data_IF_079974565656
#
_entry.id   IF_079974565656
#
_cell.length_a   1.000
_cell.length_b   1.000
_cell.length_c   1.000
_cell.angle_alpha   90.00
_cell.angle_beta   90.00
_cell.angle_gamma   90.00
#
_symmetry.space_group_name_H-M   'P 1'
#
loop_
_entity.id
_entity.type
_entity.pdbx_description
1 polymer ?
#
# COMPACT_ATOMS: atom_id res chain seq x y z
N UNK A 1 -11.86 18.15 -14.69
CA UNK A 1 -10.89 18.05 -13.09
C UNK A 1 -11.41 17.76 -12.48
N UNK A 2 -11.12 16.24 -11.61
CA UNK A 2 -11.25 15.45 -10.75
C UNK A 2 -9.89 15.79 -9.10
N UNK A 3 -11.15 16.07 -8.32
CA UNK A 3 -10.26 16.50 -7.03
C UNK A 3 -11.08 15.40 -6.07
N UNK A 4 -9.62 14.66 -5.17
CA UNK A 4 -10.44 13.57 -4.10
C UNK A 4 -9.34 13.82 -2.97
N UNK A 5 -10.25 14.18 -1.78
CA UNK A 5 -9.07 14.35 -0.54
C UNK A 5 -9.30 13.20 -0.32
N UNK A 6 -7.85 12.14 0.11
CA UNK A 6 -7.74 11.26 0.69
C UNK A 6 -7.98 11.00 2.20
N UNK A 7 -7.74 12.18 3.35
CA UNK A 7 -8.36 12.15 4.04
C UNK A 7 -9.91 12.52 4.72
N UNK A 8 -10.68 12.66 3.42
CA UNK A 8 -11.63 12.51 3.46
C UNK A 8 -13.00 11.37 2.56
N UNK A 9 -11.61 10.22 2.24
CA UNK A 9 -12.24 9.56 1.60
C UNK A 9 -13.17 8.24 3.05
N UNK A 10 -14.24 7.83 2.97
CA UNK A 10 -15.03 6.48 3.42
C UNK A 10 -13.95 5.61 4.07
N UNK A 11 -13.13 5.05 4.70
CA UNK A 11 -11.83 4.27 5.24
C UNK A 11 -13.17 2.58 5.25
N UNK A 12 -13.12 1.64 5.01
CA UNK A 12 -13.19 0.16 5.61
C UNK A 12 -12.36 -0.48 6.09
N UNK A 13 -12.85 -1.44 7.15
CA UNK A 13 -12.08 -2.79 7.97
C UNK A 13 -12.02 -3.40 6.84
N UNK A 14 -9.86 -3.61 6.67
CA UNK A 14 -10.15 -4.58 5.52
C UNK A 14 -8.49 -5.50 6.05
N UNK A 15 -8.83 -6.82 5.97
CA UNK A 15 -7.89 -7.65 6.33
C UNK A 15 -7.11 -7.98 4.92
N UNK A 16 -6.10 -7.15 4.73
CA UNK A 16 -4.92 -7.18 3.61
C UNK A 16 -4.22 -8.11 3.50
N UNK A 17 -4.37 -9.11 1.97
CA UNK A 17 -3.89 -9.84 1.52
C UNK A 17 -3.12 -11.17 2.72
N UNK A 18 -4.25 -11.19 3.33
CA UNK A 18 -4.77 -12.37 4.60
C UNK A 18 -3.09 -12.20 5.33
N UNK A 19 -3.04 -10.96 5.54
CA UNK A 19 -1.95 -10.29 6.59
C UNK A 19 -2.53 -10.13 7.75
N UNK A 20 -1.62 -9.60 8.97
CA UNK A 20 -2.17 -9.58 10.80
C UNK A 20 -3.18 -8.58 10.54
N UNK A 21 -3.80 -9.10 11.38
CA UNK A 21 -4.92 -7.70 11.86
C UNK A 21 -5.28 -6.90 11.06
N UNK A 22 -6.38 -5.94 11.31
CA UNK A 22 -7.32 -4.86 10.48
C UNK A 22 -6.71 -3.66 10.39
N UNK A 23 -6.69 -3.45 8.84
CA UNK A 23 -5.91 -2.19 8.40
C UNK A 23 -7.61 -1.74 7.92
N UNK A 24 -7.47 -0.10 7.28
CA UNK A 24 -8.60 1.02 7.07
C UNK A 24 -7.65 1.02 5.50
N UNK A 25 -8.83 0.96 4.57
CA UNK A 25 -8.37 1.04 3.12
C UNK A 25 -8.93 1.99 2.53
N UNK A 26 -9.10 2.80 1.71
CA UNK A 26 -10.41 3.37 1.24
C UNK A 26 -9.27 3.51 -0.50
N UNK A 27 -10.42 3.58 -1.24
CA UNK A 27 -9.46 3.66 -2.75
C UNK A 27 -9.97 5.61 -3.47
N UNK A 28 -8.82 5.88 -3.79
CA UNK A 28 -8.97 7.51 -3.67
C UNK A 28 -9.50 7.74 -5.24
N UNK A 29 -8.76 7.35 -6.06
CA UNK A 29 -8.99 6.87 -7.42
C UNK A 29 -9.45 5.62 -8.35
N UNK A 30 -10.45 5.29 -8.70
CA UNK A 30 -10.32 4.09 -8.97
C UNK A 30 -9.84 3.86 -10.37
N UNK A 31 -9.93 2.50 -10.88
CA UNK A 31 -9.19 2.36 -12.22
C UNK A 31 -9.94 3.21 -13.31
N UNK A 32 -11.59 3.19 -13.49
CA UNK A 32 -11.94 3.65 -14.32
C UNK A 32 -11.79 5.25 -14.35
N UNK A 33 -11.73 5.73 -13.35
CA UNK A 33 -11.30 7.30 -13.26
C UNK A 33 -10.01 7.90 -14.05
N UNK A 34 -9.14 7.01 -14.18
CA UNK A 34 -7.84 6.97 -14.72
C UNK A 34 -6.97 6.65 -15.90
N UNK A 35 -7.04 7.19 -16.60
CA UNK A 35 -6.81 7.33 -18.20
C UNK A 35 -5.54 6.18 -18.64
N UNK A 36 -4.84 6.62 -17.68
CA UNK A 36 -3.45 5.80 -18.11
C UNK A 36 -3.78 4.39 -17.56
N UNK A 37 -2.67 3.57 -17.19
CA UNK A 37 -2.45 2.01 -17.19
C UNK A 37 -2.31 2.07 -15.57
N UNK A 38 -3.00 2.98 -14.75
CA UNK A 38 -2.84 2.91 -13.31
C UNK A 38 -3.88 2.09 -12.56
N UNK A 39 -4.31 1.27 -11.85
CA UNK A 39 -5.26 0.72 -11.73
C UNK A 39 -5.97 0.94 -10.39
N UNK A 40 -4.78 1.72 -9.81
CA UNK A 40 -6.20 2.16 -8.66
C UNK A 40 -5.08 3.22 -7.83
N UNK A 41 -5.57 4.22 -7.25
CA UNK A 41 -4.35 4.88 -6.25
C UNK A 41 -5.46 4.90 -4.85
N UNK A 42 -4.83 4.20 -3.60
CA UNK A 42 -5.42 3.67 -2.36
C UNK A 42 -4.88 4.58 -1.25
N UNK A 43 -5.60 4.77 -0.44
CA UNK A 43 -5.18 5.30 0.96
C UNK A 43 -5.30 4.28 1.62
N UNK A 44 -4.19 3.95 2.78
CA UNK A 44 -4.27 2.66 3.22
C UNK A 44 -3.66 3.43 4.85
N UNK A 45 -4.54 3.03 6.24
CA UNK A 45 -3.70 2.79 7.45
C UNK A 45 -3.51 1.60 8.19
N UNK A 46 -2.54 1.21 8.53
CA UNK A 46 -2.31 0.32 9.13
C UNK A 46 -1.82 0.48 10.56
N UNK A 47 -2.55 -0.52 11.28
CA UNK A 47 -2.42 -0.16 12.80
C UNK A 47 -0.92 -0.60 13.12
N UNK A 48 -0.51 -0.49 14.67
CA UNK A 48 0.46 -1.36 15.29
C UNK A 48 0.24 -2.98 15.37
N UNK A 49 1.79 -3.49 14.36
CA UNK A 49 0.78 -5.18 15.12
C UNK A 49 0.00 -5.84 13.67
N UNK A 50 -0.26 -4.56 12.59
CA UNK A 50 -0.65 -5.21 11.38
C UNK A 50 -0.03 -5.16 10.46
N UNK A 51 -0.76 -5.82 9.42
CA UNK A 51 0.51 -5.68 7.65
C UNK A 51 -0.42 -5.92 6.53
N UNK A 52 0.01 -6.08 5.42
CA UNK A 52 -0.38 -7.01 4.34
C UNK A 52 0.47 -8.14 4.72
N UNK A 53 -0.24 -8.88 4.16
CA UNK A 53 0.65 -10.05 3.69
C UNK A 53 1.49 -10.40 2.71
N UNK A 54 1.84 -11.28 2.58
CA UNK A 54 2.83 -11.61 1.59
C UNK A 54 2.50 -12.08 0.28
N UNK A 55 2.36 -11.13 -0.64
CA UNK A 55 1.44 -11.95 -1.60
C UNK A 55 2.34 -11.34 -3.29
N UNK A 56 2.04 -11.89 -4.20
CA UNK A 56 2.99 -12.27 -5.41
C UNK A 56 1.44 -11.07 -6.46
N UNK A 57 1.52 -10.26 -7.29
CA UNK A 57 1.14 -10.08 -8.51
C UNK A 57 1.57 -10.00 -9.68
N UNK A 58 0.97 -9.78 -11.02
CA UNK A 58 1.71 -9.53 -11.73
C UNK A 58 2.77 -8.94 -12.25
N UNK A 59 2.29 -8.29 -13.84
CA UNK A 59 3.69 -7.38 -14.54
C UNK A 59 3.15 -6.21 -14.36
N UNK A 60 3.49 -5.69 -13.43
CA UNK A 60 3.40 -4.41 -13.01
C UNK A 60 3.92 -3.67 -12.05
N UNK A 61 4.55 -2.64 -11.78
CA UNK A 61 5.33 -2.31 -10.90
C UNK A 61 3.90 -1.73 -9.82
N UNK A 62 4.20 -2.06 -8.38
CA UNK A 62 3.04 -1.05 -7.74
C UNK A 62 3.99 -0.24 -6.51
N UNK A 63 3.50 1.04 -6.04
CA UNK A 63 4.53 2.14 -5.16
C UNK A 63 3.83 1.92 -3.82
N UNK A 64 4.34 1.59 -2.85
CA UNK A 64 4.31 2.50 -1.61
C UNK A 64 4.70 3.69 -0.78
N UNK A 65 3.78 4.55 -1.10
CA UNK A 65 4.50 6.09 -0.64
C UNK A 65 4.20 5.83 1.28
N UNK A 66 5.04 5.72 1.97
CA UNK A 66 5.11 5.69 3.16
C UNK A 66 5.16 7.74 3.22
N UNK A 67 3.82 7.76 4.05
CA UNK A 67 3.37 9.00 4.77
C UNK A 67 3.91 9.53 6.16
N UNK A 68 3.79 8.50 7.16
CA UNK A 68 3.60 7.95 8.03
C UNK A 68 4.05 7.47 8.86
N UNK A 69 4.74 6.92 10.29
CA UNK A 69 5.02 5.61 11.00
C UNK A 69 6.29 5.31 10.33
N UNK A 70 6.30 3.99 10.76
CA UNK A 70 7.99 3.33 10.34
C UNK A 70 6.87 1.61 10.28
N UNK A 71 7.94 0.71 9.85
CA UNK A 71 7.64 -0.51 9.92
C UNK A 71 9.07 -1.41 9.21
N UNK A 72 8.87 -2.62 8.57
CA UNK A 72 9.81 -3.74 7.70
C UNK A 72 8.80 -4.13 6.44
N UNK A 73 9.23 -3.55 5.03
CA UNK A 73 8.89 -3.84 4.11
C UNK A 73 9.57 -5.53 3.84
N UNK A 74 9.04 -5.94 2.90
CA UNK A 74 9.67 -7.39 2.75
C UNK A 74 9.31 -7.37 0.99
N UNK A 75 10.75 -8.17 0.57
CA UNK A 75 10.26 -8.47 -0.52
C UNK A 75 11.55 -9.52 -1.06
N UNK A 76 10.79 -10.63 -1.47
CA UNK A 76 11.75 -11.71 -1.97
C UNK A 76 12.61 -12.47 -0.93
N UNK A 77 12.07 -12.57 0.16
CA UNK A 77 12.96 -12.97 1.61
C UNK A 77 13.80 -11.93 1.99
N UNK A 78 14.43 -11.02 2.05
CA UNK A 78 14.48 -9.97 2.36
C UNK A 78 13.63 -8.97 3.22
N UNK A 79 14.45 -8.11 3.98
CA UNK A 79 13.36 -7.30 5.42
C UNK A 79 14.26 -6.29 5.22
N UNK A 80 13.37 -4.77 5.08
CA UNK A 80 14.30 -3.63 5.65
C UNK A 80 13.45 -2.43 6.30
N UNK A 81 13.92 -2.14 7.17
CA UNK A 81 13.32 -1.46 7.39
C UNK A 81 12.74 0.26 7.49
N UNK A 82 12.16 0.57 6.74
CA UNK A 82 10.87 1.86 6.41
C UNK A 82 10.46 2.83 7.65
N UNK A 83 10.62 3.59 6.89
CA UNK A 83 10.18 5.00 7.47
C UNK A 83 9.73 6.30 6.75
N UNK A 84 8.99 7.27 7.20
CA UNK A 84 7.79 8.31 6.41
C UNK A 84 8.80 8.83 5.76
N UNK A 85 8.48 9.01 4.59
CA UNK A 85 9.01 9.27 3.56
C UNK A 85 9.88 8.20 2.54
N UNK A 86 9.56 7.27 2.79
CA UNK A 86 10.57 5.78 2.08
C UNK A 86 9.38 5.80 0.83
N UNK A 87 9.59 5.10 -0.11
CA UNK A 87 8.68 4.94 -1.40
C UNK A 87 9.30 3.57 -1.70
N UNK A 88 8.53 2.97 -1.57
CA UNK A 88 9.03 0.98 -1.85
C UNK A 88 8.26 0.77 -3.37
N UNK A 89 9.25 0.70 -4.26
CA UNK A 89 8.42 -0.43 -5.71
C UNK A 89 8.44 -1.29 -5.71
N UNK A 90 7.85 -2.34 -5.99
CA UNK A 90 7.45 -3.18 -6.53
C UNK A 90 7.82 -3.70 -7.79
N UNK A 91 8.61 -4.79 -7.52
CA UNK A 91 9.19 -5.15 -9.20
C UNK A 91 8.18 -6.23 -9.53
N UNK A 92 7.55 -5.86 -11.08
CA UNK A 92 7.09 -7.36 -11.65
C UNK A 92 7.59 -8.90 -11.42
N UNK A 93 6.55 -9.48 -10.44
CA UNK A 93 6.54 -10.87 -10.01
C UNK A 93 7.41 -11.26 -9.30
N UNK A 94 7.55 -10.09 -8.59
CA UNK A 94 8.19 -10.40 -7.00
C UNK A 94 7.02 -10.63 -5.70
N UNK A 95 7.44 -11.11 -4.80
CA UNK A 95 6.85 -11.13 -3.27
C UNK A 95 7.08 -10.73 -2.23
N UNK A 96 5.93 -9.53 -2.02
CA UNK A 96 6.04 -8.82 -1.01
C UNK A 96 5.26 -8.45 0.12
N UNK A 97 5.38 -8.00 1.24
CA UNK A 97 4.29 -6.90 2.41
C UNK A 97 5.20 -6.20 2.91
N UNK A 98 3.87 -5.73 3.58
CA UNK A 98 4.93 -4.98 4.90
C UNK A 98 4.19 -4.96 6.18
N UNK A 99 4.85 -4.60 7.32
CA UNK A 99 4.33 -5.25 8.92
C UNK A 99 4.73 -3.69 9.63
N UNK A 100 3.96 -2.89 10.18
CA UNK A 100 3.81 -2.49 11.08
C UNK A 100 4.49 -2.67 12.62
N UNK A 101 5.96 -2.33 12.62
CA UNK A 101 6.58 -2.58 14.11
C UNK A 101 6.63 -1.42 14.37
N UNK A 102 5.98 -0.84 14.80
CA UNK A 102 5.82 1.21 15.28
C UNK A 102 4.68 1.07 16.36
N UNK A 103 4.66 2.06 17.28
CA UNK A 103 3.62 1.98 18.14
C UNK A 103 2.63 2.73 17.91
N UNK A 104 2.66 3.88 16.80
CA UNK A 104 1.71 4.55 15.35
C UNK A 104 1.28 3.59 14.39
N UNK A 105 -0.36 4.40 13.77
CA UNK A 105 -0.72 3.75 12.75
C UNK A 105 0.66 3.97 11.68
N UNK A 106 1.01 3.24 10.49
CA UNK A 106 1.52 3.60 9.28
C UNK A 106 0.28 3.96 8.08
N UNK A 107 0.92 4.84 7.74
CA UNK A 107 -0.35 5.92 6.82
C UNK A 107 0.30 5.61 5.18
N UNK A 108 -0.48 5.04 4.73
CA UNK A 108 0.20 4.62 2.88
C UNK A 108 -0.20 5.51 1.46
N UNK A 109 -0.20 5.77 0.86
CA UNK A 109 -0.56 5.51 -0.67
C UNK A 109 -0.06 4.86 -1.33
N UNK A 110 -0.90 3.84 -2.11
CA UNK A 110 -0.22 2.81 -2.75
C UNK A 110 -0.95 2.87 -4.36
N UNK A 111 -0.35 2.80 -5.04
CA UNK A 111 -0.90 2.38 -6.68
C UNK A 111 -0.19 1.54 -7.32
N UNK A 112 -0.54 1.23 -8.41
CA UNK A 112 -0.26 0.28 -9.13
C UNK A 112 -0.24 0.45 -10.84
N UNK A 113 1.07 0.39 -11.22
CA UNK A 113 1.17 0.99 -12.58
C UNK A 113 1.38 -0.56 -13.55
N UNK A 114 0.45 -0.81 -14.84
CA UNK A 114 0.32 -2.14 -15.71
C UNK A 114 1.65 -1.72 -16.43
N UNK A 115 2.32 -2.51 -16.84
CA UNK A 115 3.36 -2.75 -17.80
C UNK A 115 2.69 -3.35 -19.12
N UNK A 116 2.91 -2.84 -20.14
CA UNK A 116 2.28 -2.90 -21.59
C UNK A 116 3.30 -3.13 -22.20
#
# INVERSE_FOLDING_TARGET
MKIHNFLECKMHDEKIHEGKGICQHSTVFTGEEIEAPVSFINYTIIPPASSFGLHTHGKNNEFYVLLEGEGVYQQDGKEIRVRSGDIMMYQPYAQHGIYNTGKEDMKLLVFEVAIV
#
